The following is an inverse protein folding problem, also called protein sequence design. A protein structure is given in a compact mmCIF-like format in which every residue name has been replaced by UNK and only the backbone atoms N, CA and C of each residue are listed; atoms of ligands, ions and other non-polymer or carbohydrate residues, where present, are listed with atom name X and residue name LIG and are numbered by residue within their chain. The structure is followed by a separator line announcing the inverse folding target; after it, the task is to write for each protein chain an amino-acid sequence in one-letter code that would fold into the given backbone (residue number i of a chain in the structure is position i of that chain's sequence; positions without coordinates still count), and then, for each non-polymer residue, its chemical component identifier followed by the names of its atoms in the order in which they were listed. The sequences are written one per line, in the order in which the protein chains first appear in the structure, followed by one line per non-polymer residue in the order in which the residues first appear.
data_IF_264122556625
#
_entry.id   IF_264122556625
#
_cell.length_a   1.000
_cell.length_b   1.000
_cell.length_c   1.000
_cell.angle_alpha   90.00
_cell.angle_beta   90.00
_cell.angle_gamma   90.00
#
_symmetry.space_group_name_H-M   'P 1'
#
loop_
_entity.id
_entity.type
_entity.pdbx_description
1 polymer ?
#
# COMPACT_ATOMS: atom_id res chain seq x y z
N UNK A 1 20.23 -25.22 -21.14
CA UNK A 1 20.68 -23.79 -21.58
C UNK A 1 20.91 -22.77 -19.82
N UNK A 2 21.81 -22.10 -20.01
CA UNK A 2 21.61 -21.44 -18.59
C UNK A 2 20.91 -20.15 -18.76
N UNK A 3 19.79 -20.19 -18.06
CA UNK A 3 18.93 -18.86 -17.95
C UNK A 3 19.28 -18.39 -17.68
N UNK A 4 20.22 -17.08 -17.93
CA UNK A 4 20.64 -15.99 -17.69
C UNK A 4 19.82 -15.28 -16.01
N UNK A 5 20.31 -15.37 -14.89
CA UNK A 5 19.92 -14.81 -13.87
C UNK A 5 19.79 -13.32 -14.19
N UNK A 6 18.51 -13.17 -13.43
CA UNK A 6 17.91 -11.69 -13.80
C UNK A 6 18.62 -11.07 -12.32
N UNK A 7 19.25 -9.91 -11.88
CA UNK A 7 19.85 -9.36 -10.90
C UNK A 7 18.79 -9.59 -9.88
N UNK A 8 18.88 -10.40 -8.60
CA UNK A 8 18.36 -10.45 -7.52
C UNK A 8 17.68 -9.32 -6.98
N UNK A 9 18.10 -7.95 -7.35
CA UNK A 9 17.83 -7.13 -6.40
C UNK A 9 17.13 -6.05 -7.47
N UNK A 10 16.15 -4.96 -7.24
CA UNK A 10 15.82 -3.95 -7.65
C UNK A 10 15.92 -3.01 -6.39
N UNK A 11 15.72 -1.55 -6.76
CA UNK A 11 15.37 -0.74 -6.41
C UNK A 11 15.09 0.82 -7.03
N UNK A 12 13.18 0.75 -6.43
CA UNK A 12 12.69 1.72 -7.44
C UNK A 12 12.89 3.22 -6.24
N UNK A 13 13.23 4.58 -6.73
CA UNK A 13 12.94 5.96 -6.42
C UNK A 13 11.93 6.71 -6.82
N UNK A 14 11.03 6.94 -6.74
CA UNK A 14 10.51 8.17 -6.92
C UNK A 14 10.57 9.79 -6.43
N UNK A 15 10.65 11.05 -6.81
CA UNK A 15 10.76 12.28 -5.91
C UNK A 15 9.64 13.12 -7.00
N UNK A 16 8.44 13.95 -6.00
CA UNK A 16 7.54 14.55 -6.18
C UNK A 16 7.77 15.78 -5.75
N UNK A 17 7.50 16.69 -6.52
CA UNK A 17 7.04 18.11 -5.69
C UNK A 17 5.63 18.33 -5.91
N UNK A 18 4.76 19.03 -5.27
CA UNK A 18 3.41 19.27 -5.84
C UNK A 18 2.74 20.32 -4.72
N UNK A 19 1.91 21.10 -4.99
CA UNK A 19 0.93 21.75 -4.16
C UNK A 19 -0.20 21.16 -3.82
N UNK A 20 -0.71 21.03 -2.41
CA UNK A 20 -1.93 20.50 -1.96
C UNK A 20 -2.40 21.61 -1.11
N UNK A 21 -3.58 22.02 -1.53
CA UNK A 21 -4.40 23.28 -0.95
C UNK A 21 -4.86 22.79 0.43
N UNK A 22 -5.36 21.44 0.64
CA UNK A 22 -5.82 20.78 2.04
C UNK A 22 -5.02 19.65 2.02
N UNK A 23 -3.54 19.97 3.37
CA UNK A 23 -3.15 19.02 3.40
C UNK A 23 -3.44 17.85 4.84
N UNK A 24 -4.55 19.13 5.78
CA UNK A 24 -5.12 18.77 6.80
C UNK A 24 -6.68 18.09 6.74
N UNK A 25 -7.03 17.40 5.35
CA UNK A 25 -8.54 17.83 5.24
C UNK A 25 -9.65 18.32 5.67
N UNK A 26 -8.78 19.71 5.71
CA UNK A 26 -9.85 20.81 6.74
C UNK A 26 -11.22 21.05 5.58
N UNK A 27 -12.13 21.53 6.19
CA UNK A 27 -13.53 22.58 5.35
C UNK A 27 -12.76 23.81 4.86
N UNK A 28 -13.32 24.30 3.62
CA UNK A 28 -13.09 25.52 3.45
C UNK A 28 -14.33 26.75 3.85
N UNK A 29 -14.95 26.27 4.50
CA UNK A 29 -16.21 26.81 5.01
C UNK A 29 -15.81 27.39 6.32
N UNK A 30 -16.02 29.02 6.61
CA UNK A 30 -15.80 29.59 7.75
C UNK A 30 -17.05 29.33 8.69
N UNK A 31 -18.34 28.83 8.39
CA UNK A 31 -19.34 28.64 9.07
C UNK A 31 -19.98 26.79 8.61
N UNK A 32 -20.35 26.39 9.68
CA UNK A 32 -21.16 25.19 9.53
C UNK A 32 -22.25 25.02 10.16
N UNK A 33 -23.59 24.73 9.77
CA UNK A 33 -24.63 24.34 10.16
C UNK A 33 -25.31 23.65 10.97
N UNK A 34 -24.92 23.58 12.34
CA UNK A 34 -25.82 21.94 13.19
C UNK A 34 -26.93 22.43 13.28
N UNK A 35 -28.12 21.74 13.38
CA UNK A 35 -29.56 21.51 13.67
C UNK A 35 -29.74 22.81 13.50
N UNK A 36 -29.44 23.38 12.17
CA UNK A 36 -29.65 24.99 11.21
C UNK A 36 -29.30 26.14 12.15
N UNK A 37 -28.52 25.94 13.32
CA UNK A 37 -27.72 27.25 14.15
C UNK A 37 -26.40 27.34 13.30
N UNK A 38 -25.66 28.07 13.10
CA UNK A 38 -24.56 29.23 12.38
C UNK A 38 -23.72 28.52 13.41
N UNK A 39 -22.32 27.87 13.17
CA UNK A 39 -21.54 27.72 14.23
C UNK A 39 -20.32 27.93 13.56
N UNK A 40 -19.30 29.11 13.65
CA UNK A 40 -18.10 28.81 13.20
C UNK A 40 -16.99 28.28 13.27
N UNK A 41 -16.50 28.28 12.01
CA UNK A 41 -15.34 26.81 12.15
C UNK A 41 -14.05 27.72 12.92
N UNK A 42 -13.36 26.43 13.42
CA UNK A 42 -12.51 26.97 14.09
C UNK A 42 -10.87 26.98 12.82
N UNK A 43 -10.14 27.90 12.87
CA UNK A 43 -9.13 27.74 12.11
C UNK A 43 -7.93 26.78 12.59
N UNK A 44 -7.98 25.67 13.11
CA UNK A 44 -7.45 24.80 13.00
C UNK A 44 -8.60 23.23 12.41
N UNK A 45 -9.48 23.78 11.75
CA UNK A 45 -10.08 22.69 11.45
C UNK A 45 -10.37 23.29 9.79
N UNK A 46 -9.71 24.46 9.47
CA UNK A 46 -9.86 25.00 8.14
C UNK A 46 -8.64 24.48 6.94
N UNK A 47 -9.30 24.06 6.07
CA UNK A 47 -8.36 23.71 4.69
C UNK A 47 -6.66 24.37 5.04
N UNK A 48 -5.80 23.85 4.93
CA UNK A 48 -3.90 24.41 5.00
C UNK A 48 -3.48 24.01 3.93
N UNK A 49 -3.14 25.03 3.20
CA UNK A 49 -2.02 24.45 2.39
C UNK A 49 -0.75 24.58 2.27
N UNK A 50 -0.02 23.86 1.24
CA UNK A 50 1.67 23.65 1.50
C UNK A 50 1.58 22.75 0.13
N UNK A 51 3.21 23.37 0.05
CA UNK A 51 4.24 22.61 -1.12
C UNK A 51 4.23 21.18 -0.08
N UNK A 52 4.57 20.21 -1.23
CA UNK A 52 4.88 18.66 -0.68
C UNK A 52 5.87 18.22 -1.20
N UNK A 53 7.11 17.64 -0.80
CA UNK A 53 8.10 17.00 -1.03
C UNK A 53 7.89 15.49 -1.10
N UNK A 54 7.20 14.89 -1.94
CA UNK A 54 7.12 13.33 -1.90
C UNK A 54 8.28 12.61 -2.22
N UNK A 55 8.38 11.72 -1.37
CA UNK A 55 9.59 10.55 -1.80
C UNK A 55 9.60 9.44 -1.25
N UNK A 56 9.47 8.57 -2.99
CA UNK A 56 8.92 7.35 -2.66
C UNK A 56 10.37 6.26 -2.81
N UNK A 57 10.87 5.22 -1.73
CA UNK A 57 12.13 4.41 -1.74
C UNK A 57 11.16 3.06 -1.54
N UNK A 58 11.64 2.41 -2.86
CA UNK A 58 11.19 0.98 -2.29
C UNK A 58 12.47 -0.04 -3.13
N UNK A 59 12.73 -1.14 -2.26
CA UNK A 59 13.61 -2.14 -2.85
C UNK A 59 13.07 -3.71 -2.71
N UNK A 60 13.26 -4.58 -3.72
CA UNK A 60 13.49 -6.17 -3.02
C UNK A 60 14.70 -7.06 -3.35
N UNK A 61 14.86 -8.07 -2.68
CA UNK A 61 16.00 -8.38 -2.96
C UNK A 61 15.17 -10.05 -2.82
N UNK A 62 15.78 -10.96 -3.66
CA UNK A 62 15.61 -12.40 -3.46
C UNK A 62 16.70 -13.50 -3.35
N UNK A 63 16.31 -13.87 -2.47
CA UNK A 63 17.50 -15.12 -2.18
C UNK A 63 17.00 -16.33 -2.72
N UNK A 64 17.88 -17.07 -3.80
CA UNK A 64 17.40 -18.21 -4.34
C UNK A 64 18.28 -19.49 -3.11
N UNK A 65 17.48 -19.95 -2.35
CA UNK A 65 17.16 -20.82 -1.87
C UNK A 65 17.08 -22.61 -2.60
N UNK A 66 17.72 -23.90 -2.16
CA UNK A 66 17.78 -25.10 -2.88
C UNK A 66 16.56 -25.22 -3.34
N UNK A 67 15.22 -25.25 -2.59
CA UNK A 67 13.90 -25.44 -3.06
C UNK A 67 12.82 -24.73 -3.15
N UNK A 68 13.22 -23.33 -3.34
CA UNK A 68 12.18 -22.41 -3.47
C UNK A 68 13.20 -20.66 -2.68
N UNK A 69 12.79 -19.99 -3.30
CA UNK A 69 13.33 -18.31 -3.53
C UNK A 69 12.58 -17.86 -2.21
N UNK A 70 13.41 -17.06 -1.44
CA UNK A 70 13.07 -16.17 -0.07
C UNK A 70 12.79 -14.86 -0.72
N UNK A 71 12.01 -13.93 -0.95
CA UNK A 71 11.54 -12.49 -1.35
C UNK A 71 11.91 -11.86 -0.20
N UNK A 72 12.26 -10.51 0.08
CA UNK A 72 12.10 -9.97 0.98
C UNK A 72 12.58 -8.59 0.37
N UNK A 73 11.94 -7.19 1.05
CA UNK A 73 11.81 -5.72 0.40
C UNK A 73 11.03 -5.18 1.25
N UNK A 74 11.65 -3.89 0.62
CA UNK A 74 11.20 -2.60 1.84
C UNK A 74 10.11 -1.60 1.08
N UNK A 75 10.04 -0.73 2.06
CA UNK A 75 9.23 0.88 1.24
C UNK A 75 9.59 1.72 2.20
N UNK A 76 9.68 3.45 2.01
CA UNK A 76 10.05 4.65 2.48
C UNK A 76 9.45 4.95 1.82
N UNK A 77 8.09 5.29 2.52
CA UNK A 77 7.07 6.70 1.61
C UNK A 77 7.65 8.03 2.29
N UNK A 78 7.85 9.19 2.23
CA UNK A 78 7.91 10.09 2.99
C UNK A 78 7.43 11.20 2.11
N UNK A 79 5.95 12.00 2.99
CA UNK A 79 5.79 13.32 2.48
C UNK A 79 5.94 14.40 3.83
N UNK A 80 7.09 15.31 2.89
CA UNK A 80 7.57 16.57 3.76
C UNK A 80 6.71 17.86 3.31
N UNK A 81 5.97 18.79 4.03
CA UNK A 81 4.77 19.91 3.96
C UNK A 81 6.12 21.08 4.36
N UNK A 82 6.03 21.95 3.58
CA UNK A 82 6.50 23.05 3.88
C UNK A 82 6.08 23.94 5.10
N UNK A 83 6.69 24.15 6.22
CA UNK A 83 5.91 24.77 7.52
C UNK A 83 4.70 24.09 8.03
N UNK A 84 4.81 22.82 8.32
CA UNK A 84 3.50 22.31 8.58
C UNK A 84 4.06 21.05 9.77
N UNK A 85 2.95 21.07 10.63
CA UNK A 85 3.24 19.35 11.13
C UNK A 85 2.29 18.24 11.07
N UNK A 86 2.39 18.38 9.27
CA UNK A 86 1.48 17.36 8.49
C UNK A 86 2.57 16.33 8.08
N UNK A 87 4.00 16.44 8.46
CA UNK A 87 4.99 15.59 7.59
C UNK A 87 4.38 14.07 7.85
N UNK A 88 4.28 12.92 7.29
CA UNK A 88 4.00 11.76 6.93
C UNK A 88 5.19 10.90 6.83
N UNK A 89 5.71 10.10 7.49
CA UNK A 89 6.79 8.85 7.29
C UNK A 89 6.06 7.54 7.17
N UNK A 90 6.09 6.67 6.08
CA UNK A 90 5.56 5.30 5.94
C UNK A 90 6.69 4.38 5.72
N UNK A 91 7.02 3.49 6.67
CA UNK A 91 7.72 2.36 6.18
C UNK A 91 7.60 1.43 6.49
N UNK A 92 8.25 0.10 6.25
CA UNK A 92 8.06 -1.15 6.24
C UNK A 92 8.59 -1.77 5.63
N UNK A 93 8.22 -3.03 5.93
CA UNK A 93 9.54 -4.49 5.38
C UNK A 93 8.31 -5.80 4.90
N UNK A 94 8.78 -6.20 3.59
CA UNK A 94 7.93 -7.51 3.36
C UNK A 94 8.68 -8.46 2.95
N UNK A 95 8.47 -10.19 3.74
CA UNK A 95 9.35 -11.11 3.33
C UNK A 95 8.45 -12.18 3.21
N UNK A 96 8.87 -13.43 2.36
CA UNK A 96 8.47 -14.73 2.52
C UNK A 96 9.06 -15.81 0.93
N UNK A 97 8.47 -17.05 1.25
CA UNK A 97 9.16 -17.71 0.47
C UNK A 97 8.31 -17.52 -1.18
N UNK A 98 8.70 -17.78 -1.90
CA UNK A 98 7.84 -18.13 -2.95
C UNK A 98 8.76 -19.40 -3.90
N UNK A 99 7.56 -20.32 -4.44
CA UNK A 99 7.69 -21.70 -4.67
C UNK A 99 6.88 -21.48 -6.44
N UNK A 100 7.89 -22.18 -6.98
CA UNK A 100 7.56 -22.84 -8.52
C UNK A 100 7.01 -23.83 -8.44
N UNK A 101 5.90 -24.09 -8.63
CA UNK A 101 4.76 -25.75 -9.08
C UNK A 101 4.33 -25.82 -10.07
N UNK A 102 4.08 -26.64 -10.77
CA UNK A 102 3.80 -26.73 -12.19
C UNK A 102 3.36 -25.85 -12.97
N UNK A 103 3.91 -24.94 -13.34
CA UNK A 103 4.29 -23.35 -14.03
C UNK A 103 3.40 -22.58 -13.63
N UNK A 104 3.16 -22.55 -11.36
CA UNK A 104 2.32 -21.73 -11.12
C UNK A 104 3.31 -21.20 -10.12
N UNK A 105 3.46 -19.69 -9.54
CA UNK A 105 4.12 -19.23 -9.12
C UNK A 105 3.51 -18.57 -7.63
N UNK A 106 4.11 -19.29 -6.67
CA UNK A 106 2.94 -19.28 -5.25
C UNK A 106 4.21 -18.32 -4.60
N UNK A 107 3.41 -17.34 -4.26
CA UNK A 107 4.20 -16.61 -2.93
C UNK A 107 3.57 -15.79 -1.45
N UNK A 108 4.36 -16.49 -0.86
CA UNK A 108 3.76 -16.10 0.69
C UNK A 108 3.83 -15.09 0.93
N UNK A 109 3.84 -13.90 2.26
CA UNK A 109 4.36 -12.89 2.61
C UNK A 109 3.85 -11.95 3.56
N UNK A 110 4.80 -11.75 4.56
CA UNK A 110 4.59 -11.30 5.62
C UNK A 110 4.63 -9.68 5.69
N UNK A 111 4.17 -8.47 5.52
CA UNK A 111 4.12 -7.27 5.45
C UNK A 111 3.66 -6.33 6.72
N UNK A 112 5.11 -6.14 6.96
CA UNK A 112 4.82 -5.40 8.59
C UNK A 112 4.94 -3.60 8.17
N UNK A 113 4.09 -2.64 8.60
CA UNK A 113 4.64 -1.10 7.95
C UNK A 113 4.15 -0.30 9.18
N UNK A 114 4.86 0.72 9.55
CA UNK A 114 4.57 1.58 10.58
C UNK A 114 4.14 2.84 9.55
N UNK A 115 3.14 4.12 9.92
CA UNK A 115 3.19 5.39 9.70
C UNK A 115 3.14 6.55 11.16
N UNK A 116 3.81 7.54 10.67
CA UNK A 116 4.06 8.02 11.72
C UNK A 116 3.86 9.51 11.26
N UNK A 117 2.90 10.77 11.85
CA UNK A 117 2.88 11.87 11.04
C UNK A 117 3.81 12.56 12.81
N UNK A 118 3.70 14.11 11.65
CA UNK A 118 5.14 14.78 12.50
C UNK A 118 5.75 14.16 14.23
N UNK A 119 6.74 13.22 13.57
CA UNK A 119 7.60 12.27 14.20
C UNK A 119 6.63 11.36 15.40
N UNK A 120 5.53 11.54 15.30
CA UNK A 120 4.66 10.48 16.08
C UNK A 120 4.29 9.20 15.62
N UNK A 121 4.04 8.17 16.00
CA UNK A 121 3.62 6.76 15.63
C UNK A 121 1.99 6.77 15.61
N UNK A 122 1.40 6.72 14.17
CA UNK A 122 0.24 6.64 14.15
C UNK A 122 -0.41 5.26 13.47
N UNK A 123 0.16 4.75 12.99
CA UNK A 123 -0.14 3.49 12.47
C UNK A 123 0.42 2.32 12.58
N UNK A 124 0.32 1.16 12.75
CA UNK A 124 1.10 0.01 12.82
C UNK A 124 0.18 -1.00 11.57
N UNK A 125 0.70 -1.67 10.87
CA UNK A 125 -0.40 -2.42 9.62
C UNK A 125 0.90 -3.70 9.71
N UNK A 126 0.07 -4.84 10.27
CA UNK A 126 0.61 -6.07 9.58
C UNK A 126 -0.75 -6.97 8.77
N UNK A 127 0.00 -7.45 7.55
CA UNK A 127 -0.41 -8.79 7.00
C UNK A 127 0.06 -9.80 6.55
N UNK A 128 -0.56 -10.66 6.48
CA UNK A 128 -0.21 -12.17 6.30
C UNK A 128 -1.17 -12.20 4.46
N UNK A 129 0.12 -12.61 3.50
CA UNK A 129 -0.49 -12.82 1.84
C UNK A 129 -0.01 -13.75 1.44
N UNK A 130 -0.96 -14.93 0.83
CA UNK A 130 -0.54 -15.70 -0.97
C UNK A 130 -1.29 -14.92 -1.34
N UNK A 131 -0.07 -15.50 -2.43
CA UNK A 131 -0.64 -14.97 -4.11
C UNK A 131 0.18 -15.72 -4.62
N UNK A 132 -1.05 -16.12 -5.90
CA UNK A 132 -0.64 -17.05 -7.01
C UNK A 132 -0.29 -16.33 -8.77
N UNK A 133 0.50 -16.18 -9.43
CA UNK A 133 0.36 -16.02 -10.60
C UNK A 133 0.80 -17.11 -11.67
N UNK A 134 -0.17 -17.36 -12.42
CA UNK A 134 -0.30 -18.49 -13.40
C UNK A 134 -0.37 -18.37 -14.76
N UNK A 135 0.55 -18.30 -15.86
CA UNK A 135 0.32 -18.15 -17.11
C UNK A 135 -0.25 -19.22 -17.46
N UNK A 136 -2.09 -18.93 -17.76
CA UNK A 136 -2.75 -19.91 -18.51
C UNK A 136 -2.60 -20.11 -19.95
N UNK A 137 -2.06 -19.53 -20.40
CA UNK A 137 -1.38 -19.10 -22.10
C UNK A 137 -0.39 -18.16 -22.24
N UNK A 138 0.36 -18.07 -23.29
CA UNK A 138 1.44 -17.03 -23.45
C UNK A 138 0.60 -15.62 -23.54
N UNK A 139 -0.55 -15.48 -23.56
CA UNK A 139 -0.99 -14.46 -23.39
C UNK A 139 -2.47 -14.36 -22.20
N UNK A 140 -2.26 -15.24 -21.82
CA UNK A 140 -3.36 -14.60 -20.58
C UNK A 140 -2.70 -15.31 -19.20
N UNK A 141 -2.65 -14.04 -18.27
CA UNK A 141 -1.83 -14.27 -17.07
C UNK A 141 -3.06 -13.99 -15.91
N UNK A 142 -3.03 -14.87 -15.20
CA UNK A 142 -4.21 -15.11 -14.03
C UNK A 142 -3.28 -15.02 -12.69
N UNK A 143 -3.75 -13.95 -11.76
CA UNK A 143 -3.41 -13.72 -10.71
C UNK A 143 -4.53 -14.04 -9.74
N UNK A 144 -4.22 -14.25 -8.52
CA UNK A 144 -4.95 -14.94 -7.20
C UNK A 144 -4.26 -14.29 -6.06
N UNK A 145 -4.66 -13.51 -4.97
CA UNK A 145 -4.11 -13.36 -3.83
C UNK A 145 -5.20 -13.52 -2.79
N UNK A 146 -5.12 -13.76 -1.71
CA UNK A 146 -5.88 -13.76 0.06
C UNK A 146 -5.17 -13.07 0.38
N UNK A 147 -5.62 -12.40 1.66
CA UNK A 147 -4.96 -12.33 2.94
C UNK A 147 -5.77 -12.21 4.04
N UNK A 148 -4.85 -12.10 4.99
CA UNK A 148 -5.60 -11.11 6.69
C UNK A 148 -4.43 -10.25 6.78
N UNK A 149 -5.15 -9.45 7.15
CA UNK A 149 -4.22 -7.84 7.85
C UNK A 149 -4.74 -7.19 9.34
N UNK A 150 -3.83 -6.85 9.79
CA UNK A 150 -4.77 -5.88 10.88
C UNK A 150 -4.10 -4.90 11.38
N UNK A 151 -4.60 -3.69 11.14
CA UNK A 151 -4.47 -1.98 11.20
C UNK A 151 -4.60 -1.88 13.33
N UNK A 152 -3.52 -0.99 13.36
CA UNK A 152 -3.75 -0.55 15.01
C UNK A 152 -3.69 1.01 14.78
N UNK A 153 -4.59 1.93 15.74
CA UNK A 153 -4.27 3.14 15.58
C UNK A 153 -3.71 3.79 17.05
N UNK A 154 -2.64 4.05 17.18
CA UNK A 154 -1.96 4.52 18.27
C UNK A 154 -2.63 5.52 19.01
N UNK A 155 -3.28 6.46 18.26
CA UNK A 155 -4.19 7.82 19.10
C UNK A 155 -5.76 7.31 19.26
N UNK A 156 -6.23 6.54 18.64
CA UNK A 156 -7.38 6.01 18.80
C UNK A 156 -8.17 4.33 17.98
N UNK A 157 -7.54 3.83 19.22
CA UNK A 157 -8.27 2.28 19.43
C UNK A 157 -9.76 2.03 18.54
N UNK A 158 -10.44 2.86 18.66
CA UNK A 158 -11.65 2.34 18.03
C UNK A 158 -11.35 2.65 16.50
N UNK A 159 -10.31 2.71 15.74
CA UNK A 159 -10.09 2.79 14.24
C UNK A 159 -9.41 1.42 14.08
N UNK A 160 -8.65 1.06 14.90
CA UNK A 160 -8.15 -0.16 14.72
C UNK A 160 -9.34 -1.11 13.85
N UNK A 161 -9.01 -2.18 13.22
CA UNK A 161 -9.35 -2.94 12.28
C UNK A 161 -8.25 -4.04 11.45
N UNK A 162 -9.07 -5.16 11.82
CA UNK A 162 -8.92 -6.76 10.86
C UNK A 162 -9.61 -6.37 9.59
N UNK A 163 -8.72 -6.83 8.93
CA UNK A 163 -8.92 -6.78 7.53
C UNK A 163 -8.94 -8.53 6.58
N UNK A 164 -9.89 -8.95 5.87
CA UNK A 164 -10.15 -10.17 4.89
C UNK A 164 -9.91 -9.49 3.60
N UNK A 165 -9.32 -10.02 2.38
CA UNK A 165 -8.94 -9.89 1.19
C UNK A 165 -9.30 -11.38 0.29
N UNK A 166 -9.80 -11.10 -0.74
CA UNK A 166 -9.75 -11.93 -1.70
C UNK A 166 -9.63 -10.66 -3.13
N UNK A 167 -8.02 -11.07 -3.96
CA UNK A 167 -8.08 -10.29 -4.93
C UNK A 167 -7.92 -11.61 -6.41
N UNK A 168 -8.49 -11.26 -7.61
CA UNK A 168 -8.50 -12.10 -8.64
C UNK A 168 -8.64 -11.24 -9.80
N UNK A 169 -6.98 -11.31 -10.57
CA UNK A 169 -6.47 -10.85 -11.86
C UNK A 169 -6.35 -11.28 -13.21
N UNK A 170 -6.89 -11.14 -13.85
CA UNK A 170 -7.01 -11.43 -14.96
C UNK A 170 -6.47 -10.78 -15.69
N UNK A 171 -5.38 -10.63 -16.94
CA UNK A 171 -4.67 -10.07 -18.05
C UNK A 171 -4.84 -10.63 -19.33
N UNK A 172 -4.81 -10.55 -20.09
CA UNK A 172 -5.27 -10.98 -21.46
C UNK A 172 -4.34 -9.58 -22.63
N UNK A 173 -3.40 -10.17 -23.22
CA UNK A 173 -2.55 -9.64 -24.44
C UNK A 173 -3.35 -10.28 -25.85
N UNK A 174 -3.81 -9.57 -26.79
CA UNK A 174 -4.65 -9.50 -28.23
C UNK A 174 -3.32 -9.70 -29.14
N UNK A 175 -3.91 -9.66 -30.21
CA UNK A 175 -3.24 -10.41 -31.10
C UNK A 175 -2.20 -9.02 -31.87
N UNK A 176 -3.28 -7.71 -31.46
CA UNK A 176 -2.44 -6.53 -31.62
C UNK A 176 -1.94 -5.80 -30.76
N UNK A 177 -1.30 -6.69 -29.59
CA UNK A 177 -0.46 -6.24 -28.11
C UNK A 177 -1.25 -5.32 -27.46
N UNK A 178 -2.80 -5.31 -27.52
CA UNK A 178 -3.37 -4.31 -26.30
C UNK A 178 -3.89 -5.18 -25.29
N UNK A 179 -3.75 -4.58 -24.64
CA UNK A 179 -3.63 -5.43 -22.80
C UNK A 179 -5.04 -5.32 -22.40
N UNK A 180 -5.76 -6.36 -22.33
CA UNK A 180 -7.11 -5.61 -21.68
C UNK A 180 -6.78 -6.72 -20.36
N UNK A 181 -7.27 -5.86 -18.91
CA UNK A 181 -7.00 -6.70 -17.71
C UNK A 181 -8.71 -6.41 -16.73
N UNK A 182 -8.59 -7.33 -16.26
CA UNK A 182 -10.20 -7.13 -15.15
C UNK A 182 -9.65 -7.89 -14.07
N UNK A 183 -9.85 -6.67 -12.80
CA UNK A 183 -9.75 -7.11 -11.51
C UNK A 183 -11.04 -6.89 -10.76
N UNK A 184 -11.13 -7.82 -9.95
CA UNK A 184 -11.95 -7.97 -8.75
C UNK A 184 -11.34 -8.18 -7.45
N UNK A 185 -11.44 -7.17 -6.76
CA UNK A 185 -10.80 -7.22 -5.10
C UNK A 185 -12.49 -7.08 -4.00
N UNK A 186 -12.53 -8.18 -3.37
CA UNK A 186 -13.29 -8.24 -2.44
C UNK A 186 -12.60 -8.05 -0.86
N UNK A 187 -12.76 -7.04 0.04
CA UNK A 187 -12.77 -6.74 1.24
C UNK A 187 -13.59 -6.78 2.09
N UNK A 188 -13.22 -7.10 3.48
CA UNK A 188 -14.11 -7.03 4.37
C UNK A 188 -12.92 -6.67 5.80
N UNK A 189 -14.12 -5.42 6.03
CA UNK A 189 -12.94 -4.58 7.36
C UNK A 189 -13.73 -4.79 8.05
N UNK A 190 -13.38 -5.17 9.71
CA UNK A 190 -14.51 -5.31 10.60
C UNK A 190 -13.44 -4.32 11.60
N UNK A 191 -14.11 -3.36 12.11
CA UNK A 191 -13.43 -2.09 13.22
C UNK A 191 -14.59 -2.42 14.79
N UNK A 192 -13.11 -2.69 15.19
CA UNK A 192 -13.34 -2.71 17.02
C UNK A 192 -14.20 -1.30 17.40
N UNK A 193 -15.63 -1.75 17.33
CA UNK A 193 -16.01 -0.55 17.93
C UNK A 193 -16.57 -0.95 19.24
N UNK A 194 -15.79 -0.31 20.31
CA UNK A 194 -15.51 -0.62 21.60
C UNK A 194 -16.14 0.86 22.04
#
# INVERSE_FOLDING_TARGET
RQIKRLDPSTINYNFKISYNDNINNGTYADTVRLFGIPFKVNEEAKAKESYELFTDINGAYDFDLDSYRLNTGFLINHSNYTGSAYDRLKYGINIGPEHYYKGQKINWSLLLSREEMDSNPTVNSREIRVSNLFNYRPNIQIQSAVGIGETNYYNNASYNSDSKFVNFLVNYIDRKNINYSVNLKLTDNDADYK
#
